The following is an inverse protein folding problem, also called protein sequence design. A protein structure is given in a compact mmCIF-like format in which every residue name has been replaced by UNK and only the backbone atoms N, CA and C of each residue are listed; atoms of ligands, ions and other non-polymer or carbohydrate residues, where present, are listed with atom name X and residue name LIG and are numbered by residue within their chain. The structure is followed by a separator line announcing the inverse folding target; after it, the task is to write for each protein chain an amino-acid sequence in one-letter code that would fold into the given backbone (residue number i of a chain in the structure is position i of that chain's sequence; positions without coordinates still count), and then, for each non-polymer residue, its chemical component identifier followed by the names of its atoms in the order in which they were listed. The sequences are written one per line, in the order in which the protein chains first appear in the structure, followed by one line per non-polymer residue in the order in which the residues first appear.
data_IF_747024274276
#
_entry.id   IF_747024274276
#
_cell.length_a   1.000
_cell.length_b   1.000
_cell.length_c   1.000
_cell.angle_alpha   90.00
_cell.angle_beta   90.00
_cell.angle_gamma   90.00
#
_symmetry.space_group_name_H-M   'P 1'
#
loop_
_entity.id
_entity.type
_entity.pdbx_description
1 polymer ?
#
# COMPACT_ATOMS: atom_id res chain seq x y z
N UNK A 1 25.52 -18.36 30.48
CA UNK A 1 25.14 -17.03 30.23
C UNK A 1 25.48 -16.52 29.13
N UNK A 2 24.51 -15.42 28.54
CA UNK A 2 25.34 -14.74 26.66
C UNK A 2 26.25 -13.82 26.94
N UNK A 3 26.99 -14.00 25.66
CA UNK A 3 28.05 -13.07 25.56
C UNK A 3 27.32 -11.54 25.25
N UNK A 4 27.34 -10.48 25.90
CA UNK A 4 27.19 -8.90 25.78
C UNK A 4 27.28 -9.11 24.38
N UNK A 5 28.54 -9.61 23.36
CA UNK A 5 29.16 -9.49 21.67
C UNK A 5 28.01 -10.01 21.49
N UNK A 6 27.90 -10.63 21.25
CA UNK A 6 26.30 -11.59 21.18
C UNK A 6 25.07 -10.85 20.37
N UNK A 7 24.82 -9.92 21.49
CA UNK A 7 23.43 -9.66 21.03
C UNK A 7 24.02 -7.73 20.07
N UNK A 8 22.78 -8.02 19.46
CA UNK A 8 22.49 -6.95 18.21
C UNK A 8 22.10 -5.86 19.22
N UNK A 9 22.73 -4.86 19.36
CA UNK A 9 21.58 -3.14 19.59
C UNK A 9 20.58 -3.21 18.69
N UNK A 10 19.44 -3.20 19.15
CA UNK A 10 18.22 -2.60 18.67
C UNK A 10 18.12 -0.89 18.42
N UNK A 11 18.59 0.17 17.76
CA UNK A 11 18.09 1.06 17.57
C UNK A 11 17.40 1.72 16.92
N UNK A 12 15.95 1.85 17.52
CA UNK A 12 14.94 2.62 16.32
C UNK A 12 15.60 4.18 16.20
N UNK A 13 15.02 4.46 14.60
CA UNK A 13 15.28 5.81 14.37
C UNK A 13 14.02 6.42 14.94
N UNK A 14 14.63 7.80 15.13
CA UNK A 14 14.44 8.83 15.92
C UNK A 14 12.84 9.35 15.47
N UNK A 15 13.03 9.00 14.13
CA UNK A 15 11.41 9.62 13.08
C UNK A 15 10.16 8.49 13.55
N UNK A 16 10.73 7.44 13.82
CA UNK A 16 9.39 6.13 14.30
C UNK A 16 9.07 5.80 15.50
N UNK A 17 10.50 6.83 16.03
CA UNK A 17 9.50 6.99 18.03
C UNK A 17 8.52 7.92 17.85
N UNK A 18 8.33 8.74 16.85
CA UNK A 18 7.42 10.25 17.17
C UNK A 18 6.44 10.02 15.38
N UNK A 19 6.43 9.07 14.91
CA UNK A 19 5.39 8.12 13.69
C UNK A 19 3.98 7.73 14.13
N UNK A 20 3.42 8.25 13.87
CA UNK A 20 1.76 7.94 13.94
C UNK A 20 1.01 6.82 12.72
N UNK A 21 1.00 6.14 12.49
CA UNK A 21 1.02 5.24 11.20
C UNK A 21 -0.40 5.33 10.80
N UNK A 22 -0.87 5.23 9.72
CA UNK A 22 -2.18 4.40 9.63
C UNK A 22 -2.09 3.78 7.82
N UNK A 23 -2.44 2.76 8.21
CA UNK A 23 -2.43 1.41 7.91
C UNK A 23 -3.01 1.56 6.21
N UNK A 24 -2.52 1.31 5.27
CA UNK A 24 -3.86 0.88 4.00
C UNK A 24 -3.32 -0.77 3.70
N UNK A 25 -4.64 -1.08 3.05
CA UNK A 25 -4.57 -2.39 2.33
C UNK A 25 -5.10 -1.40 0.62
N UNK A 26 -4.05 -1.57 0.06
CA UNK A 26 -4.43 -0.95 -1.41
C UNK A 26 -5.36 -0.49 -1.93
N UNK A 27 -5.70 -2.08 -2.28
CA UNK A 27 -7.28 -2.53 -3.11
C UNK A 27 -8.41 -2.24 -2.28
N UNK A 28 -8.67 -1.95 -1.25
CA UNK A 28 -9.49 -1.76 -0.43
C UNK A 28 -9.91 -0.12 0.23
N UNK A 29 -8.90 0.38 0.35
CA UNK A 29 -8.85 2.27 0.63
C UNK A 29 -9.66 3.31 -0.22
N UNK A 30 -8.86 3.35 -1.65
CA UNK A 30 -9.58 4.72 -2.39
C UNK A 30 -8.92 3.82 -3.62
N UNK A 31 -10.22 4.57 -4.02
CA UNK A 31 -10.43 4.30 -6.32
C UNK A 31 -9.86 5.80 -6.86
N UNK A 32 -9.23 5.46 -7.22
CA UNK A 32 -8.55 7.15 -7.93
C UNK A 32 -9.73 7.18 -8.86
N UNK A 33 -9.62 8.32 -9.94
CA UNK A 33 -10.20 8.90 -10.85
C UNK A 33 -9.87 8.09 -12.17
N UNK A 34 -8.65 7.04 -11.86
CA UNK A 34 -8.33 7.01 -13.58
C UNK A 34 -8.87 5.42 -13.77
N UNK A 35 -9.17 5.39 -14.94
CA UNK A 35 -10.48 4.23 -15.25
C UNK A 35 -9.17 2.79 -15.60
N UNK A 36 -8.36 3.19 -16.08
CA UNK A 36 -7.44 2.41 -17.10
C UNK A 36 -6.57 1.29 -16.41
N UNK A 37 -6.86 1.06 -15.14
CA UNK A 37 -5.87 -0.10 -14.40
C UNK A 37 -6.70 -1.28 -14.53
N UNK A 38 -8.29 -1.38 -14.63
CA UNK A 38 -9.51 -2.44 -15.07
C UNK A 38 -8.93 -3.11 -16.47
N UNK A 39 -8.15 -2.76 -17.00
CA UNK A 39 -7.89 -3.23 -18.58
C UNK A 39 -6.73 -4.19 -18.29
N UNK A 40 -5.81 -3.86 -17.26
CA UNK A 40 -4.59 -4.30 -17.11
C UNK A 40 -4.54 -6.07 -16.92
N UNK A 41 -5.53 -6.33 -16.46
CA UNK A 41 -5.89 -8.04 -16.45
C UNK A 41 -7.30 -8.63 -16.68
N UNK A 42 -7.71 -9.47 -16.48
CA UNK A 42 -9.38 -10.18 -16.32
C UNK A 42 -8.68 -10.79 -14.87
N UNK A 43 -9.67 -9.62 -14.15
CA UNK A 43 -9.80 -10.11 -12.63
C UNK A 43 -11.35 -9.68 -12.25
N UNK A 44 -11.95 -10.57 -11.14
CA UNK A 44 -13.08 -10.49 -10.82
C UNK A 44 -13.55 -9.29 -9.90
N UNK A 45 -13.47 -8.12 -10.46
CA UNK A 45 -14.02 -6.69 -10.37
C UNK A 45 -15.35 -6.69 -9.38
N UNK A 46 -15.15 -6.46 -8.35
CA UNK A 46 -16.44 -6.30 -7.44
C UNK A 46 -17.28 -5.02 -7.43
N UNK A 47 -18.16 -4.22 -6.80
CA UNK A 47 -18.51 -3.24 -7.05
C UNK A 47 -17.99 -3.03 -5.53
N UNK A 48 -17.77 -1.55 -5.13
CA UNK A 48 -16.95 -1.12 -4.21
C UNK A 48 -17.74 -1.08 -3.10
N UNK A 49 -18.95 -0.99 -2.74
CA UNK A 49 -19.80 -1.10 -1.77
C UNK A 49 -20.34 -2.45 -1.42
N UNK A 50 -20.15 -3.60 -2.44
CA UNK A 50 -20.09 -5.12 -2.15
C UNK A 50 -19.37 -5.49 -0.96
N UNK A 51 -20.31 -6.64 -0.53
CA UNK A 51 -19.07 -7.34 0.98
C UNK A 51 -18.17 -7.64 -0.06
N UNK A 52 -17.08 -7.50 0.39
CA UNK A 52 -15.67 -8.27 0.20
C UNK A 52 -15.73 -9.75 -0.27
N UNK A 53 -15.34 -10.38 -1.16
CA UNK A 53 -14.53 -11.75 -1.28
C UNK A 53 -13.39 -11.83 -1.23
N UNK A 54 -12.80 -13.50 -0.94
CA UNK A 54 -11.38 -13.84 -1.15
C UNK A 54 -10.72 -13.56 -2.39
N UNK A 55 -11.48 -13.45 -3.39
CA UNK A 55 -10.87 -13.16 -4.84
C UNK A 55 -11.16 -12.11 -5.58
N UNK A 56 -12.17 -11.07 -5.21
CA UNK A 56 -12.37 -10.48 -5.28
C UNK A 56 -11.57 -8.69 -5.70
N UNK A 57 -12.07 -7.62 -5.94
CA UNK A 57 -10.99 -6.63 -6.04
C UNK A 57 -12.03 -5.62 -6.05
N UNK A 58 -11.62 -4.55 -5.44
CA UNK A 58 -12.23 -3.57 -5.28
C UNK A 58 -11.98 -2.00 -5.91
N UNK A 59 -11.11 -2.46 -6.28
CA UNK A 59 -10.33 -1.56 -7.71
C UNK A 59 -9.25 -0.53 -7.10
N UNK A 60 -9.32 0.00 -5.69
CA UNK A 60 -8.41 0.50 -5.09
C UNK A 60 -7.21 0.65 -5.70
N UNK A 61 -6.15 1.91 -5.19
CA UNK A 61 -4.93 1.77 -6.02
C UNK A 61 -4.15 3.23 -5.40
N UNK A 62 -2.76 3.14 -5.79
CA UNK A 62 -1.54 4.25 -5.28
C UNK A 62 -2.19 5.60 -5.94
N UNK A 63 -2.73 5.73 -6.78
CA UNK A 63 -3.38 6.81 -7.19
C UNK A 63 -4.55 7.17 -6.24
N UNK A 64 -5.39 7.01 -5.80
CA UNK A 64 -6.20 6.75 -4.80
C UNK A 64 -5.71 7.00 -3.65
N UNK A 65 -4.84 6.64 -3.20
CA UNK A 65 -3.83 7.30 -1.74
C UNK A 65 -3.57 8.36 -1.98
N UNK A 66 -2.92 9.04 -2.92
CA UNK A 66 -2.23 9.56 -3.16
C UNK A 66 -3.03 11.48 -3.54
N UNK A 67 -4.50 10.90 -3.94
CA UNK A 67 -5.42 12.08 -3.78
C UNK A 67 -6.34 12.07 -2.21
N UNK A 68 -5.85 11.11 -1.47
CA UNK A 68 -6.16 11.21 -0.03
C UNK A 68 -5.59 11.16 1.02
N UNK A 69 -3.88 12.24 0.80
CA UNK A 69 -2.83 12.59 1.77
C UNK A 69 -3.20 13.29 2.50
N UNK A 70 -3.98 14.63 1.87
CA UNK A 70 -4.09 15.46 2.52
C UNK A 70 -5.26 15.31 3.89
N UNK A 71 -6.26 13.93 3.49
CA UNK A 71 -7.15 13.65 4.65
C UNK A 71 -6.27 13.01 5.79
N UNK A 72 -5.19 11.88 5.31
CA UNK A 72 -4.66 10.86 5.77
C UNK A 72 -4.42 12.37 6.93
N UNK A 73 -3.44 13.56 6.48
CA UNK A 73 -2.39 13.84 7.05
C UNK A 73 -3.49 15.08 7.84
N UNK A 74 -4.85 15.70 7.94
CA UNK A 74 -5.62 16.25 8.17
C UNK A 74 -6.09 15.48 9.63
N UNK A 75 -6.36 14.03 9.70
CA UNK A 75 -6.30 13.23 10.60
C UNK A 75 -5.56 13.06 12.03
N UNK A 76 -4.50 13.74 11.74
CA UNK A 76 -2.93 13.79 12.54
C UNK A 76 -2.13 12.65 12.27
N UNK A 77 -2.25 11.62 11.27
CA UNK A 77 -0.88 10.96 10.89
C UNK A 77 0.06 11.71 10.02
N UNK A 78 1.25 10.86 10.37
CA UNK A 78 2.21 11.35 9.90
C UNK A 78 3.31 10.50 8.84
N UNK A 79 3.04 8.96 9.21
CA UNK A 79 3.12 8.00 8.45
C UNK A 79 2.44 7.01 7.77
N UNK A 80 2.65 6.34 6.92
CA UNK A 80 1.76 5.27 6.00
C UNK A 80 2.47 3.95 6.06
N UNK A 81 1.46 2.95 6.41
CA UNK A 81 2.11 1.67 6.03
C UNK A 81 1.06 0.85 5.07
N UNK A 82 1.78 0.08 4.59
CA UNK A 82 0.78 -0.34 3.41
C UNK A 82 1.45 -1.72 3.96
N UNK A 83 -0.15 -2.61 3.51
CA UNK A 83 -0.34 -4.20 3.13
C UNK A 83 0.57 -4.37 1.78
N UNK A 84 1.14 -5.16 1.12
CA UNK A 84 1.87 -5.72 0.22
C UNK A 84 1.53 -4.65 -1.24
N UNK A 85 2.40 -4.14 -1.42
CA UNK A 85 1.76 -3.38 -3.12
C UNK A 85 2.68 -3.70 -3.77
N UNK A 86 3.54 -4.98 -4.31
CA UNK A 86 4.23 -5.66 -5.16
C UNK A 86 3.41 -6.72 -5.91
N UNK A 87 3.48 -6.83 -6.90
CA UNK A 87 2.78 -7.95 -8.12
C UNK A 87 2.69 -8.95 -7.86
N UNK A 88 1.16 -9.17 -7.44
CA UNK A 88 0.52 -10.66 -6.89
C UNK A 88 -0.61 -11.28 -7.57
N UNK A 89 -0.78 -12.32 -7.72
CA UNK A 89 -1.84 -13.15 -8.37
C UNK A 89 -2.81 -12.76 -6.99
N UNK A 90 -2.75 -12.33 -5.98
CA UNK A 90 -3.89 -12.05 -4.90
C UNK A 90 -4.25 -10.84 -4.78
N UNK A 91 -5.39 -10.71 -4.05
CA UNK A 91 -6.08 -8.93 -3.85
C UNK A 91 -5.05 -8.71 -2.56
N UNK A 92 -4.67 -9.39 -1.41
CA UNK A 92 -4.08 -9.07 -0.67
C UNK A 92 -2.28 -8.52 -1.25
N UNK A 93 -2.16 -9.49 -1.92
CA UNK A 93 -0.37 -9.82 -3.14
C UNK A 93 0.35 -9.77 -1.69
N UNK A 94 0.12 -10.75 0.06
CA UNK A 94 0.97 -11.66 0.31
C UNK A 94 1.69 -12.49 -0.37
N UNK A 95 1.26 -12.50 -1.54
CA UNK A 95 1.90 -14.06 -2.53
C UNK A 95 2.58 -13.05 -3.38
N UNK A 96 3.72 -12.48 -3.19
CA UNK A 96 4.79 -11.78 -3.84
C UNK A 96 5.31 -12.65 -5.21
N UNK A 97 5.09 -12.19 -6.90
CA UNK A 97 5.62 -12.88 -7.52
C UNK A 97 6.94 -11.74 -8.05
N UNK A 98 7.19 -10.82 -8.30
CA UNK A 98 8.35 -9.70 -8.25
C UNK A 98 8.28 -8.52 -7.29
N UNK A 99 9.65 -8.68 -6.35
CA UNK A 99 9.78 -7.73 -5.58
C UNK A 99 10.15 -6.09 -6.15
N UNK A 100 10.49 -6.11 -7.81
CA UNK A 100 11.25 -5.39 -8.24
C UNK A 100 9.81 -4.63 -8.67
N UNK A 101 8.87 -4.97 -8.85
CA UNK A 101 7.79 -4.15 -9.78
C UNK A 101 6.14 -4.40 -8.46
N UNK A 102 5.61 -3.05 -8.52
CA UNK A 102 4.64 -2.59 -7.81
C UNK A 102 3.59 -2.87 -8.66
N UNK A 103 2.65 -3.57 -8.28
CA UNK A 103 1.49 -4.54 -9.02
C UNK A 103 0.75 -3.18 -9.63
N UNK A 104 1.14 -3.22 -11.22
CA UNK A 104 -0.24 -2.89 -12.05
C UNK A 104 -1.17 -2.14 -11.91
N UNK A 105 -1.69 -3.47 -11.09
CA UNK A 105 -3.53 -2.93 -10.41
C UNK A 105 -2.85 -1.60 -9.94
N UNK A 106 -2.20 -1.45 -9.24
CA UNK A 106 -2.32 -0.45 -8.15
C UNK A 106 -1.58 0.96 -8.61
N UNK A 107 -1.26 0.96 -10.12
CA UNK A 107 -0.18 1.67 -10.73
C UNK A 107 1.28 1.79 -11.26
N UNK A 108 1.23 0.81 -11.09
CA UNK A 108 2.87 0.15 -11.21
C UNK A 108 3.68 1.17 -10.14
N UNK A 109 5.25 1.16 -10.34
CA UNK A 109 6.04 1.89 -9.99
C UNK A 109 5.82 3.34 -10.58
N UNK A 110 5.51 3.58 -11.45
CA UNK A 110 4.99 4.82 -11.80
C UNK A 110 4.04 5.75 -10.60
N UNK A 111 2.91 4.93 -10.04
CA UNK A 111 2.05 5.30 -9.33
C UNK A 111 3.41 5.91 -7.84
N UNK A 112 3.47 4.46 -7.66
CA UNK A 112 4.47 4.16 -6.58
C UNK A 112 5.18 5.93 -6.19
N UNK A 113 6.17 6.00 -7.08
CA UNK A 113 6.97 7.03 -7.41
C UNK A 113 6.29 8.33 -6.74
N UNK A 114 5.35 8.41 -8.07
CA UNK A 114 4.73 9.87 -7.64
C UNK A 114 4.00 10.12 -6.00
N UNK A 115 3.57 8.78 -5.43
CA UNK A 115 3.06 9.07 -4.19
C UNK A 115 4.73 8.90 -2.98
N UNK A 116 5.15 8.39 -3.25
CA UNK A 116 6.49 9.00 -2.48
C UNK A 116 7.04 10.23 -2.36
N UNK A 117 7.41 10.83 -3.32
CA UNK A 117 7.49 12.00 -3.91
C UNK A 117 6.73 13.15 -3.09
N UNK A 118 4.46 12.57 -3.45
CA UNK A 118 4.24 13.71 -2.55
C UNK A 118 4.15 13.51 -1.44
N UNK A 119 3.94 12.34 -0.38
CA UNK A 119 4.20 12.09 0.91
C UNK A 119 5.46 12.62 1.73
N UNK A 120 6.70 12.82 0.96
CA UNK A 120 8.01 13.52 1.53
C UNK A 120 7.69 14.91 1.01
#
# INVERSE_FOLDING_TARGET
MRNRGQYMEIRTPDWVKHAVFYQIFPDRFARSKQPRKRLLRNASWEDWEAIPTLQGYKGGDLWGVLEQLDYIQDLGFNAIYFTPIFQSASNHRYHTHDYYQVDPMLGGNPAFKELLDAAH
#
